data_IF_704140793038
#
_entry.id   IF_704140793038
#
_cell.length_a   1.000
_cell.length_b   1.000
_cell.length_c   1.000
_cell.angle_alpha   90.00
_cell.angle_beta   90.00
_cell.angle_gamma   90.00
#
_symmetry.space_group_name_H-M   'P 1'
#
loop_
_entity.id
_entity.type
_entity.pdbx_description
1 polymer ?
#
# COMPACT_ATOMS: atom_id res chain seq x y z
N UNK A 1 -11.16 12.48 -4.85
CA UNK A 1 -10.56 12.16 -5.78
C UNK A 1 -9.13 12.42 -6.09
N UNK A 2 -8.33 12.19 -5.72
CA UNK A 2 -6.77 11.97 -6.15
C UNK A 2 -5.87 12.93 -7.19
N UNK A 3 -7.20 12.98 -8.06
CA UNK A 3 -6.73 13.55 -9.85
C UNK A 3 -5.72 15.15 -9.30
N UNK A 4 -4.43 14.96 -10.07
CA UNK A 4 -3.15 16.02 -9.51
C UNK A 4 -2.85 16.05 -8.10
N UNK A 5 -2.51 14.44 -7.61
CA UNK A 5 -1.96 14.36 -6.25
C UNK A 5 -0.23 13.98 -6.74
N UNK A 6 0.73 14.38 -6.08
CA UNK A 6 2.45 13.47 -6.58
C UNK A 6 2.06 11.99 -6.03
N UNK A 7 2.31 11.29 -7.58
CA UNK A 7 2.30 9.43 -7.01
C UNK A 7 3.84 9.34 -7.42
N UNK A 8 4.19 8.24 -6.82
CA UNK A 8 5.37 7.49 -6.84
C UNK A 8 5.34 5.79 -6.86
N UNK A 9 6.02 5.55 -7.58
CA UNK A 9 5.95 3.60 -7.32
C UNK A 9 7.30 3.50 -6.72
N UNK A 10 6.83 2.43 -5.99
CA UNK A 10 8.28 1.99 -4.93
C UNK A 10 7.93 1.01 -4.73
N UNK A 11 8.74 0.07 -5.10
CA UNK A 11 8.79 -1.49 -5.12
C UNK A 11 9.13 -2.10 -3.47
N UNK A 12 10.17 -1.18 -2.78
CA UNK A 12 10.55 -1.47 -1.45
C UNK A 12 10.10 0.07 -0.71
N UNK A 13 9.71 -0.13 0.94
CA UNK A 13 9.84 1.59 1.67
C UNK A 13 11.24 1.96 1.82
N UNK A 14 12.26 1.71 1.55
CA UNK A 14 13.65 2.29 1.56
C UNK A 14 13.73 2.99 0.40
N UNK A 15 13.17 2.97 -0.61
CA UNK A 15 13.25 3.68 -1.63
C UNK A 15 11.98 4.95 -1.64
N UNK A 16 11.77 5.27 -0.12
CA UNK A 16 10.66 6.47 -0.37
C UNK A 16 11.74 7.56 -0.63
N UNK A 17 11.94 8.83 -0.60
CA UNK A 17 12.72 9.55 -0.34
C UNK A 17 11.59 10.72 0.63
N UNK A 18 12.16 11.08 1.60
CA UNK A 18 11.73 12.53 2.73
C UNK A 18 11.74 13.47 2.32
N UNK A 19 12.23 14.16 0.88
CA UNK A 19 12.14 15.30 0.21
C UNK A 19 10.65 15.18 -0.71
N UNK A 20 10.20 13.79 -1.09
CA UNK A 20 8.77 13.63 -1.28
C UNK A 20 7.45 14.21 -0.53
N UNK A 21 7.76 14.10 1.09
CA UNK A 21 6.92 13.91 1.91
C UNK A 21 6.65 15.40 2.36
N UNK A 22 7.54 16.15 1.61
CA UNK A 22 7.87 18.18 2.21
C UNK A 22 6.47 18.54 1.59
N UNK A 23 6.32 19.10 2.94
CA UNK A 23 4.64 20.09 2.87
C UNK A 23 3.60 19.45 2.87
N UNK A 24 3.32 17.53 2.50
CA UNK A 24 1.98 17.14 2.78
C UNK A 24 2.06 16.46 3.62
N UNK A 25 0.70 17.11 4.20
CA UNK A 25 -0.30 16.58 5.88
C UNK A 25 -1.06 15.21 5.33
N UNK A 26 -1.30 15.14 4.60
CA UNK A 26 -1.80 13.49 4.32
C UNK A 26 -1.02 12.41 3.38
N UNK A 27 -0.47 11.22 3.31
CA UNK A 27 -0.01 10.57 2.63
C UNK A 27 -1.33 9.35 2.15
N UNK A 28 -1.25 9.35 0.93
CA UNK A 28 -2.51 7.96 0.91
C UNK A 28 -0.93 6.54 0.16
N UNK A 29 -1.62 5.27 0.88
CA UNK A 29 -0.72 4.46 0.18
C UNK A 29 -1.65 3.26 -0.32
N UNK A 30 -1.61 2.93 -1.32
CA UNK A 30 -2.43 1.95 -2.14
C UNK A 30 -0.83 0.87 -3.07
N UNK A 31 -1.44 -0.16 -3.26
CA UNK A 31 -1.28 -1.44 -4.14
C UNK A 31 -1.22 -1.99 -5.22
N UNK A 32 -0.72 -2.45 -6.04
CA UNK A 32 -0.84 -3.00 -7.34
C UNK A 32 -1.62 -4.77 -6.51
N UNK A 33 -2.46 -5.26 -7.47
CA UNK A 33 -3.24 -6.55 -7.57
C UNK A 33 -1.72 -7.64 -7.33
N UNK A 34 -0.52 -7.49 -8.04
CA UNK A 34 0.15 -8.28 -7.46
C UNK A 34 1.21 -8.29 -6.41
N UNK A 35 0.78 -7.03 -5.77
CA UNK A 35 2.04 -6.61 -4.50
C UNK A 35 1.71 -7.57 -3.52
N UNK A 36 2.73 -8.08 -2.54
CA UNK A 36 2.71 -8.83 -1.41
C UNK A 36 2.34 -7.85 -0.48
N UNK A 37 1.19 -8.49 0.19
CA UNK A 37 0.86 -7.51 1.66
C UNK A 37 1.84 -7.03 3.09
N UNK A 38 3.02 -7.59 2.76
CA UNK A 38 3.95 -7.42 3.72
C UNK A 38 4.66 -6.58 2.97
N UNK A 39 5.10 -5.70 1.72
CA UNK A 39 5.76 -4.94 1.14
C UNK A 39 4.49 -3.58 1.94
N UNK A 40 3.65 -3.80 1.34
CA UNK A 40 2.56 -2.38 1.79
C UNK A 40 2.21 -2.42 3.49
N UNK A 41 2.34 -3.32 4.23
CA UNK A 41 3.04 -3.06 5.86
C UNK A 41 4.48 -2.65 5.85
N UNK A 42 5.17 -3.10 4.72
CA UNK A 42 6.65 -2.31 5.31
C UNK A 42 6.50 -0.54 4.65
N UNK A 43 5.93 -0.45 3.71
CA UNK A 43 5.89 1.05 3.05
C UNK A 43 4.69 1.68 4.43
N UNK A 44 4.00 1.00 4.67
CA UNK A 44 2.63 1.62 5.91
C UNK A 44 3.68 2.03 7.06
N UNK A 45 4.52 1.36 7.45
CA UNK A 45 5.35 1.18 9.16
C UNK A 45 6.35 2.53 8.74
N UNK A 46 7.16 2.25 7.76
CA UNK A 46 8.11 3.60 7.05
C UNK A 46 8.00 4.58 7.57
N UNK A 47 6.10 4.89 6.85
CA UNK A 47 5.87 6.48 7.10
C UNK A 47 4.77 6.87 8.02
N UNK A 48 4.72 5.84 9.29
CA UNK A 48 4.22 5.93 10.37
C UNK A 48 5.39 5.98 11.47
N UNK A 49 6.21 5.78 11.29
CA UNK A 49 7.58 5.85 12.14
C UNK A 49 7.03 5.02 13.14
N UNK A 50 7.87 5.41 14.55
CA UNK A 50 7.39 4.90 15.97
C UNK A 50 5.51 5.59 16.32
N UNK A 51 4.81 6.29 15.37
CA UNK A 51 3.05 6.53 15.81
C UNK A 51 1.86 6.30 14.42
N UNK A 52 1.91 4.57 14.75
CA UNK A 52 0.76 4.30 14.30
C UNK A 52 -0.66 5.04 14.42
N UNK A 53 -0.88 5.79 15.76
CA UNK A 53 -2.46 6.22 15.97
C UNK A 53 -3.21 6.88 15.18
N UNK A 54 -2.44 7.37 14.16
CA UNK A 54 -2.70 8.09 12.58
C UNK A 54 -3.05 7.33 11.57
N UNK A 55 -3.29 6.16 11.74
CA UNK A 55 -2.66 4.99 10.33
C UNK A 55 -4.10 5.11 10.49
N UNK A 56 -5.15 5.27 9.38
CA UNK A 56 -6.79 5.17 8.85
C UNK A 56 -6.36 3.93 7.78
N UNK A 57 -7.14 3.32 7.52
CA UNK A 57 -7.64 2.01 6.52
C UNK A 57 -9.23 2.79 6.08
N UNK A 58 -9.32 3.37 4.76
CA UNK A 58 -10.02 3.66 4.37
C UNK A 58 -11.05 2.08 3.41
N UNK A 59 -12.81 2.76 3.66
CA UNK A 59 -12.98 1.46 3.13
C UNK A 59 -12.91 1.65 2.03
N UNK A 60 -12.56 -0.37 1.50
CA UNK A 60 -12.84 -0.35 -0.09
C UNK A 60 -13.66 -0.91 -0.24
N UNK A 61 -14.51 -1.02 -1.87
CA UNK A 61 -15.42 -2.17 -2.32
C UNK A 61 -14.79 -3.42 -1.95
N UNK A 62 -15.59 -4.24 -1.17
CA UNK A 62 -15.14 -5.87 -0.65
C UNK A 62 -15.14 -6.68 -2.30
N UNK A 63 -14.13 -7.04 -2.42
CA UNK A 63 -13.95 -8.31 -3.38
C UNK A 63 -13.72 -9.48 -2.98
N UNK A 64 -14.73 -10.39 -3.48
CA UNK A 64 -15.21 -11.40 -3.08
C UNK A 64 -14.45 -12.95 -3.77
N UNK A 65 -13.94 -12.39 -4.91
CA UNK A 65 -13.54 -13.33 -6.01
C UNK A 65 -12.59 -13.97 -5.91
N UNK A 66 -12.31 -15.58 -5.69
CA UNK A 66 -11.52 -16.62 -5.57
C UNK A 66 -11.03 -17.31 -6.59
N UNK A 67 -10.01 -17.83 -7.46
CA UNK A 67 -9.77 -18.38 -8.35
C UNK A 67 -9.31 -20.28 -7.87
N UNK A 68 -10.32 -20.84 -7.97
CA UNK A 68 -9.18 -21.82 -7.04
C UNK A 68 -8.56 -23.47 -8.02
N UNK A 69 -7.40 -23.11 -7.53
CA UNK A 69 -6.52 -24.08 -8.00
C UNK A 69 -7.46 -25.55 -9.54
N UNK A 70 -7.10 -25.65 -10.14
CA UNK A 70 -7.50 -26.75 -10.80
C UNK A 70 -6.78 -27.78 -10.10
N UNK A 71 -7.87 -29.51 -9.38
CA UNK A 71 -7.74 -30.81 -9.30
C UNK A 71 -6.41 -30.88 -9.60
N UNK A 72 -5.77 -30.87 -11.03
CA UNK A 72 -4.78 -31.68 -11.20
C UNK A 72 -3.37 -30.95 -10.63
N UNK A 73 -3.49 -29.98 -10.29
CA UNK A 73 -2.39 -29.14 -9.58
C UNK A 73 -2.41 -28.56 -7.70
N UNK A 74 -3.26 -29.41 -7.13
CA UNK A 74 -3.42 -29.88 -5.95
C UNK A 74 -2.56 -31.20 -5.57
N UNK A 75 -1.56 -30.69 -5.15
CA UNK A 75 -0.43 -31.61 -4.69
C UNK A 75 -0.92 -32.48 -2.99
#
# INVERSE_FOLDING_TARGET
ALIGSRAYLVDQADQIDPAWLGGAKRVGVTAGASAPEVLVRNVVDRLAGDDHSRLEELDGAEENVTFALPRELQS
#
